data_IF_507844876632
#
_entry.id   IF_507844876632
#
_cell.length_a   1.000
_cell.length_b   1.000
_cell.length_c   1.000
_cell.angle_alpha   90.00
_cell.angle_beta   90.00
_cell.angle_gamma   90.00
#
_symmetry.space_group_name_H-M   'P 1'
#
loop_
_entity.id
_entity.type
_entity.pdbx_description
1 polymer ?
#
# COMPACT_ATOMS: atom_id res chain seq x y z
N UNK A 1 3.23 -41.60 -50.84
CA UNK A 1 3.79 -41.54 -49.58
C UNK A 1 3.75 -40.29 -48.90
N UNK A 2 2.83 -40.49 -47.92
CA UNK A 2 2.48 -41.08 -46.34
C UNK A 2 3.67 -39.78 -45.62
N UNK A 3 2.61 -38.59 -44.64
CA UNK A 3 1.57 -39.05 -43.24
C UNK A 3 0.74 -37.76 -43.52
N UNK A 4 -0.41 -37.76 -42.94
CA UNK A 4 -0.73 -36.81 -42.07
C UNK A 4 -0.43 -36.51 -40.91
N UNK A 5 -0.25 -35.20 -40.43
CA UNK A 5 -0.61 -34.93 -39.10
C UNK A 5 -1.81 -34.00 -39.08
N UNK A 6 -3.00 -33.95 -38.80
CA UNK A 6 -3.82 -33.02 -37.92
C UNK A 6 -3.32 -32.81 -36.43
N UNK A 7 -2.72 -31.42 -36.18
CA UNK A 7 -2.78 -30.73 -34.71
C UNK A 7 -4.01 -29.92 -34.28
N UNK A 8 -5.34 -30.90 -34.10
CA UNK A 8 -6.26 -30.24 -33.21
C UNK A 8 -5.79 -29.63 -32.00
N UNK A 9 -5.42 -27.99 -31.83
CA UNK A 9 -5.26 -27.99 -30.34
C UNK A 9 -6.71 -27.14 -29.93
N UNK A 10 -7.21 -27.89 -29.11
CA UNK A 10 -8.30 -27.55 -27.88
C UNK A 10 -8.47 -26.08 -28.25
N UNK A 11 -9.74 -26.03 -28.07
CA UNK A 11 -10.80 -24.78 -27.97
C UNK A 11 -11.06 -24.92 -26.53
N UNK A 12 -10.70 -24.33 -25.69
CA UNK A 12 -10.82 -24.38 -23.76
C UNK A 12 -11.61 -23.07 -23.87
N UNK A 13 -13.08 -23.80 -24.00
CA UNK A 13 -14.39 -23.05 -23.31
C UNK A 13 -14.17 -22.93 -22.21
N UNK A 14 -14.17 -22.19 -22.16
CA UNK A 14 -14.19 -21.40 -20.30
C UNK A 14 -15.62 -21.28 -20.01
N UNK A 15 -16.12 -22.40 -19.57
CA UNK A 15 -17.30 -22.35 -18.96
C UNK A 15 -17.36 -21.06 -17.94
N UNK A 16 -18.20 -19.87 -17.65
CA UNK A 16 -18.11 -19.04 -16.53
C UNK A 16 -18.77 -20.31 -15.53
N UNK A 17 -18.49 -20.70 -14.79
CA UNK A 17 -18.58 -21.74 -13.50
C UNK A 17 -18.24 -20.35 -12.45
N UNK A 18 -19.30 -19.80 -11.88
CA UNK A 18 -19.20 -18.72 -10.97
C UNK A 18 -18.22 -18.64 -9.93
N UNK A 19 -17.26 -17.90 -10.39
CA UNK A 19 -15.82 -17.80 -8.90
C UNK A 19 -16.07 -16.79 -8.47
N UNK A 20 -16.88 -17.40 -7.08
CA UNK A 20 -16.38 -16.93 -6.00
C UNK A 20 -14.81 -16.16 -6.02
N UNK A 21 -14.99 -14.61 -6.41
CA UNK A 21 -13.95 -13.56 -6.32
C UNK A 21 -13.52 -13.18 -4.91
N UNK A 22 -12.52 -14.91 -4.97
CA UNK A 22 -11.82 -14.59 -3.05
C UNK A 22 -10.84 -13.25 -3.42
N UNK A 23 -10.95 -12.34 -1.87
CA UNK A 23 -10.24 -11.73 -1.24
C UNK A 23 -9.20 -11.68 -2.27
N UNK A 24 -8.60 -12.59 -1.69
CA UNK A 24 -6.97 -13.12 -2.10
C UNK A 24 -6.63 -12.92 -3.38
N UNK A 25 -7.43 -13.93 -4.42
CA UNK A 25 -7.72 -13.29 -5.94
C UNK A 25 -8.19 -11.85 -6.26
N UNK A 26 -7.99 -10.89 -5.72
CA UNK A 26 -8.87 -9.37 -5.99
C UNK A 26 -7.09 -8.82 -5.43
N UNK A 27 -6.96 -9.18 -4.43
CA UNK A 27 -5.24 -8.82 -4.18
C UNK A 27 -4.27 -8.74 -5.32
N UNK A 28 -4.11 -10.52 -5.32
CA UNK A 28 -3.23 -10.88 -6.72
C UNK A 28 -3.40 -10.06 -7.88
N UNK A 29 -4.72 -9.61 -8.88
CA UNK A 29 -5.33 -8.82 -9.51
C UNK A 29 -4.63 -7.19 -9.30
N UNK A 30 -4.90 -7.28 -8.32
CA UNK A 30 -5.04 -5.49 -7.51
C UNK A 30 -2.71 -5.62 -8.01
N UNK A 31 -1.73 -6.03 -7.20
CA UNK A 31 -0.88 -6.43 -7.00
C UNK A 31 -0.10 -6.49 -9.01
N UNK A 32 -0.50 -7.29 -9.87
CA UNK A 32 0.02 -7.36 -10.89
C UNK A 32 -0.25 -5.85 -11.93
N UNK A 33 -1.75 -5.24 -11.33
CA UNK A 33 -2.58 -4.49 -12.59
C UNK A 33 -1.83 -2.96 -12.19
N UNK A 34 -1.75 -2.24 -10.55
CA UNK A 34 -1.69 -1.51 -10.00
C UNK A 34 -0.64 -0.75 -10.40
N UNK A 35 -1.03 0.58 -11.04
CA UNK A 35 -0.02 1.77 -11.80
C UNK A 35 1.23 2.14 -10.93
N UNK A 36 0.67 2.26 -9.36
CA UNK A 36 1.32 3.19 -8.04
C UNK A 36 2.75 2.28 -8.14
N UNK A 37 1.85 0.61 -7.76
CA UNK A 37 3.01 -0.48 -7.67
C UNK A 37 4.36 -0.36 -9.16
N UNK A 38 3.33 -0.46 -9.97
CA UNK A 38 4.71 -0.34 -11.38
C UNK A 38 5.85 0.71 -11.35
N UNK A 39 5.16 2.11 -10.67
CA UNK A 39 5.73 3.35 -10.98
C UNK A 39 6.73 2.93 -9.98
N UNK A 40 6.57 2.28 -8.49
CA UNK A 40 7.49 2.14 -7.27
C UNK A 40 8.70 1.21 -7.79
N UNK A 41 8.03 0.11 -8.41
CA UNK A 41 9.39 -1.03 -8.90
C UNK A 41 10.18 0.19 -9.62
N UNK A 42 9.89 0.90 -10.68
CA UNK A 42 10.91 1.65 -11.29
C UNK A 42 11.88 2.32 -10.53
N UNK A 43 10.68 3.22 -9.74
CA UNK A 43 11.49 4.39 -8.51
C UNK A 43 12.51 3.98 -7.69
N UNK A 44 12.25 2.29 -7.16
CA UNK A 44 12.89 1.51 -6.15
C UNK A 44 14.70 1.31 -7.01
N UNK A 45 14.12 0.84 -8.55
CA UNK A 45 15.11 0.59 -9.55
C UNK A 45 16.30 1.96 -9.58
N UNK A 46 15.48 2.88 -10.32
CA UNK A 46 15.87 4.16 -10.26
C UNK A 46 17.26 4.67 -9.39
N UNK A 47 16.52 4.27 -7.64
CA UNK A 47 17.22 4.87 -6.71
C UNK A 47 18.51 3.78 -6.37
N UNK A 48 18.46 2.84 -6.77
CA UNK A 48 19.28 1.24 -6.51
C UNK A 48 20.43 1.91 -7.53
N UNK A 49 19.86 2.21 -8.77
CA UNK A 49 20.67 2.57 -9.53
C UNK A 49 21.61 3.89 -9.26
N UNK A 50 21.05 4.53 -8.44
CA UNK A 50 21.89 6.28 -8.34
C UNK A 50 22.64 6.09 -6.93
N UNK A 51 22.10 4.82 -6.28
CA UNK A 51 23.13 4.50 -5.13
C UNK A 51 24.23 4.13 -5.63
N UNK A 52 24.33 3.59 -6.75
CA UNK A 52 25.59 2.70 -7.63
C UNK A 52 26.84 3.81 -8.30
N UNK A 53 25.97 5.16 -8.48
CA UNK A 53 26.60 5.89 -8.94
C UNK A 53 27.27 6.68 -8.28
N UNK A 54 27.48 6.49 -6.97
CA UNK A 54 28.02 6.89 -5.76
C UNK A 54 29.23 6.50 -5.68
N UNK A 55 30.03 4.89 -5.99
CA UNK A 55 31.12 4.69 -6.14
C UNK A 55 31.79 4.85 -7.30
N UNK A 56 31.43 5.58 -8.56
CA UNK A 56 32.48 5.83 -9.70
C UNK A 56 33.55 6.27 -9.74
N UNK A 57 34.77 6.27 -10.99
CA UNK A 57 35.72 7.03 -10.26
C UNK A 57 35.43 8.24 -10.90
N UNK A 58 36.31 9.35 -10.16
CA UNK A 58 36.34 10.28 -11.21
C UNK A 58 36.60 10.43 -12.27
N UNK A 59 35.96 11.24 -13.29
CA UNK A 59 36.51 11.39 -15.02
C UNK A 59 37.74 11.63 -15.01
N UNK A 60 38.77 11.19 -16.31
CA UNK A 60 40.08 11.24 -16.46
C UNK A 60 40.20 12.51 -17.19
N UNK A 61 41.11 13.75 -16.73
CA UNK A 61 41.59 14.88 -17.31
C UNK A 61 42.42 14.60 -18.22
N UNK A 62 41.93 15.56 -19.65
CA UNK A 62 42.97 15.54 -20.88
C UNK A 62 42.89 17.18 -20.66
N UNK A 63 44.23 17.75 -20.98
CA UNK A 63 44.26 19.01 -21.22
C UNK A 63 46.06 18.85 -21.93
N UNK A 64 45.73 19.89 -22.66
CA UNK A 64 46.95 20.69 -23.64
C UNK A 64 46.76 21.79 -23.49
N UNK A 65 48.08 22.41 -23.13
CA UNK A 65 48.28 23.68 -23.15
C UNK A 65 49.47 24.38 -24.23
N UNK A 66 49.23 25.07 -24.93
CA UNK A 66 49.68 25.78 -25.84
C UNK A 66 50.68 27.52 -25.72
N UNK A 67 52.07 27.77 -25.30
CA UNK A 67 52.34 28.75 -25.04
C UNK A 67 53.40 29.33 -26.09
N UNK A 68 53.33 30.81 -26.13
CA UNK A 68 54.32 31.30 -27.26
C UNK A 68 54.82 32.49 -26.33
N UNK A 69 56.78 32.77 -26.42
CA UNK A 69 57.13 33.22 -25.58
C UNK A 69 56.85 34.88 -26.66
N UNK A 70 56.73 35.82 -25.74
CA UNK A 70 56.99 37.35 -26.03
C UNK A 70 58.04 38.22 -26.19
N UNK A 71 58.66 37.25 -25.79
CA UNK A 71 60.45 38.11 -26.38
C UNK A 71 61.42 37.06 -27.55
N UNK A 72 62.26 37.44 -27.70
CA UNK A 72 63.86 36.90 -28.83
C UNK A 72 64.15 35.53 -27.97
N UNK A 73 64.15 34.57 -28.44
CA UNK A 73 64.23 33.58 -28.01
C UNK A 73 63.55 32.82 -27.19
N UNK A 74 62.56 32.94 -26.75
CA UNK A 74 61.62 31.86 -26.08
C UNK A 74 60.74 31.27 -26.62
N UNK A 75 60.61 31.09 -28.08
CA UNK A 75 60.12 30.15 -28.36
C UNK A 75 59.06 29.12 -28.38
N UNK A 76 58.24 28.30 -28.80
CA UNK A 76 56.91 27.57 -28.55
C UNK A 76 56.79 26.87 -27.50
N UNK A 77 56.31 26.26 -26.39
CA UNK A 77 56.12 25.47 -25.87
C UNK A 77 54.95 24.64 -25.97
N UNK A 78 54.73 23.50 -25.73
CA UNK A 78 53.82 22.23 -25.66
C UNK A 78 53.38 21.46 -24.51
N UNK A 79 52.26 21.17 -23.72
CA UNK A 79 51.96 20.48 -22.70
C UNK A 79 50.66 20.03 -22.89
N UNK A 80 51.02 18.58 -22.71
CA UNK A 80 50.00 17.93 -22.74
C UNK A 80 50.12 16.61 -21.37
N UNK A 81 48.84 16.85 -20.53
CA UNK A 81 48.76 16.43 -19.27
C UNK A 81 47.33 15.27 -19.56
N UNK A 82 47.58 14.35 -19.63
CA UNK A 82 46.50 13.28 -19.17
C UNK A 82 46.72 12.60 -17.58
N UNK A 83 45.79 12.91 -16.63
CA UNK A 83 45.62 12.61 -15.69
C UNK A 83 44.41 11.73 -15.47
N UNK A 84 44.13 10.73 -13.97
CA UNK A 84 43.02 9.77 -13.37
C UNK A 84 43.31 10.39 -11.90
N UNK A 85 42.38 10.74 -11.19
CA UNK A 85 42.35 10.78 -10.19
C UNK A 85 41.81 10.48 -9.26
N UNK A 86 41.86 9.14 -8.07
CA UNK A 86 41.04 8.84 -6.82
C UNK A 86 41.36 8.65 -5.80
N UNK A 87 40.10 8.56 -5.07
CA UNK A 87 40.41 8.33 -3.81
C UNK A 87 40.87 7.64 -3.35
N UNK A 88 41.23 7.00 -2.17
CA UNK A 88 41.89 5.93 -1.29
C UNK A 88 41.31 4.63 -1.44
N UNK A 89 41.83 3.91 -1.91
CA UNK A 89 40.84 2.34 -1.96
C UNK A 89 39.72 2.07 -1.34
N UNK A 90 39.95 2.56 0.04
CA UNK A 90 39.12 2.12 1.18
C UNK A 90 37.79 2.57 0.95
N UNK A 91 37.99 4.17 0.43
CA UNK A 91 36.44 5.01 0.24
C UNK A 91 36.09 4.18 -0.53
N UNK A 92 36.15 3.33 -1.76
CA UNK A 92 35.23 2.56 -2.86
C UNK A 92 35.11 1.31 -2.34
N UNK A 93 35.24 0.56 -0.98
CA UNK A 93 34.95 -0.65 -0.53
C UNK A 93 33.59 0.28 0.13
N UNK A 94 33.93 1.35 1.43
CA UNK A 94 32.67 1.51 1.93
C UNK A 94 31.74 2.30 1.45
N UNK A 95 32.03 2.83 0.13
CA UNK A 95 30.84 3.13 -0.81
C UNK A 95 29.89 2.35 -1.46
N UNK A 96 30.56 1.28 -1.71
CA UNK A 96 29.82 -0.54 -1.88
C UNK A 96 29.03 -0.78 -0.75
N UNK A 97 29.50 -0.45 0.11
CA UNK A 97 28.59 -1.24 1.18
C UNK A 97 27.45 -0.28 1.69
N UNK A 98 27.35 1.15 1.46
CA UNK A 98 26.85 1.85 1.66
C UNK A 98 25.80 1.85 0.39
N UNK A 99 25.79 1.68 -0.81
CA UNK A 99 24.82 1.03 -1.96
C UNK A 99 24.42 0.59 -1.67
N UNK A 100 24.95 -1.03 -0.88
CA UNK A 100 24.28 -1.94 -0.97
C UNK A 100 23.05 -1.77 0.20
N UNK A 101 23.35 -1.15 1.10
CA UNK A 101 22.02 -1.14 2.21
C UNK A 101 21.11 -0.06 2.01
N UNK A 102 21.69 0.47 0.80
CA UNK A 102 20.62 2.01 0.78
C UNK A 102 19.48 0.75 -0.35
N UNK A 103 19.99 0.23 -1.29
CA UNK A 103 19.21 -0.83 -1.92
C UNK A 103 18.17 -1.78 -1.34
N UNK A 104 18.80 -2.19 -0.38
CA UNK A 104 18.18 -3.09 0.67
C UNK A 104 17.09 -2.49 1.50
N UNK A 105 17.82 -1.04 1.75
CA UNK A 105 16.75 -0.10 2.10
C UNK A 105 15.28 0.25 1.09
N UNK A 106 15.43 0.72 -0.29
CA UNK A 106 14.45 0.76 -1.28
C UNK A 106 13.83 -0.22 -1.20
N UNK A 107 14.23 -1.32 -1.39
CA UNK A 107 13.07 -2.66 -1.28
C UNK A 107 12.10 -2.99 -0.12
N UNK A 108 12.61 -2.42 1.06
CA UNK A 108 11.87 -3.03 2.30
C UNK A 108 10.83 -1.09 2.12
N UNK A 109 11.68 -0.15 1.77
CA UNK A 109 10.25 1.38 1.32
C UNK A 109 9.20 0.35 0.10
N UNK A 110 9.80 -0.15 -1.18
CA UNK A 110 8.64 -0.35 -2.22
C UNK A 110 8.03 -1.57 -1.27
N UNK A 111 8.20 -2.28 -0.28
CA UNK A 111 7.47 -3.81 0.33
C UNK A 111 6.79 -2.94 0.99
N UNK A 112 6.63 -2.24 1.45
CA UNK A 112 5.90 -1.15 2.33
C UNK A 112 4.71 -0.19 1.98
N UNK A 113 5.31 0.16 0.98
CA UNK A 113 3.95 0.97 -0.19
C UNK A 113 3.27 0.04 -0.47
N UNK A 114 3.95 -1.56 -1.30
CA UNK A 114 2.93 -2.34 -1.36
C UNK A 114 2.15 -3.24 -0.68
N UNK A 115 2.47 -3.41 1.03
CA UNK A 115 1.80 -3.21 1.68
C UNK A 115 0.25 -2.48 2.18
N UNK A 116 0.64 -1.37 1.87
CA UNK A 116 -0.16 0.04 1.97
C UNK A 116 -1.57 -0.33 1.18
N UNK A 117 -1.50 -0.51 -0.03
CA UNK A 117 -2.06 -0.70 -1.56
C UNK A 117 -2.81 -1.97 -1.35
N UNK A 118 -2.29 -3.29 -0.60
CA UNK A 118 -3.27 -4.50 -0.75
C UNK A 118 -4.00 -3.87 0.29
N UNK A 119 -3.56 -3.26 1.59
CA UNK A 119 -4.16 -3.46 2.74
C UNK A 119 -5.27 -2.25 2.35
N UNK A 120 -5.15 -1.58 1.45
CA UNK A 120 -6.53 -0.76 1.28
C UNK A 120 -7.27 -1.47 0.10
N UNK A 121 -7.05 -1.83 -0.79
CA UNK A 121 -7.61 -3.21 -2.09
C UNK A 121 -8.51 -3.89 -0.85
N UNK A 122 -7.74 -4.82 0.32
CA UNK A 122 -8.47 -5.60 1.09
C UNK A 122 -9.46 -4.61 1.91
N UNK A 123 -9.44 -3.42 2.01
CA UNK A 123 -10.44 -2.50 3.14
C UNK A 123 -11.99 -1.94 1.78
N UNK A 124 -11.31 -2.06 1.00
CA UNK A 124 -12.44 -1.56 -0.39
C UNK A 124 -12.98 -3.26 -0.55
N UNK A 125 -12.70 -4.37 -0.27
CA UNK A 125 -13.49 -5.67 -0.61
C UNK A 125 -14.54 -5.79 0.66
N UNK A 126 -13.71 -5.55 2.09
CA UNK A 126 -14.89 -5.71 2.91
C UNK A 126 -15.63 -4.66 3.11
N UNK A 127 -15.72 -3.64 2.05
CA UNK A 127 -16.77 -2.47 2.09
C UNK A 127 -17.93 -2.95 1.12
N UNK A 128 -17.24 -3.61 -0.01
CA UNK A 128 -18.00 -4.10 -1.06
C UNK A 128 -19.02 -5.40 -0.39
N UNK A 129 -18.64 -6.19 0.20
CA UNK A 129 -18.86 -7.05 1.11
C UNK A 129 -20.06 -6.68 2.31
N UNK A 130 -20.11 -5.38 2.92
CA UNK A 130 -21.18 -4.70 3.67
C UNK A 130 -22.25 -4.31 2.76
N UNK A 131 -21.71 -3.66 1.64
CA UNK A 131 -22.78 -2.77 0.93
C UNK A 131 -23.51 -4.26 -0.24
N UNK A 132 -22.88 -5.24 -0.65
CA UNK A 132 -23.34 -6.44 -1.00
C UNK A 132 -24.68 -7.11 0.15
N UNK A 133 -24.32 -6.98 1.41
CA UNK A 133 -25.04 -7.17 2.56
C UNK A 133 -26.09 -6.33 2.94
N UNK A 134 -25.81 -5.34 2.83
CA UNK A 134 -27.01 -4.72 2.98
C UNK A 134 -27.96 -4.05 1.82
N UNK A 135 -27.19 -4.25 0.55
CA UNK A 135 -28.31 -4.50 -0.77
C UNK A 135 -29.62 -5.56 -0.25
N UNK A 136 -28.94 -6.96 -0.22
CA UNK A 136 -30.00 -7.89 0.00
C UNK A 136 -31.13 -7.93 1.26
N UNK A 137 -30.38 -6.71 2.46
CA UNK A 137 -31.50 -6.16 3.62
C UNK A 137 -32.44 -5.67 2.87
N UNK A 138 -31.97 -4.37 2.20
CA UNK A 138 -32.40 -3.41 1.63
C UNK A 138 -33.90 -3.89 0.04
N UNK A 139 -33.40 -4.53 -0.53
CA UNK A 139 -33.91 -5.19 -1.27
C UNK A 139 -35.59 -6.17 -0.71
N UNK A 140 -35.30 -6.84 0.30
CA UNK A 140 -36.27 -7.34 1.11
C UNK A 140 -37.06 -6.66 2.04
N UNK A 141 -36.55 -5.09 2.32
CA UNK A 141 -37.26 -3.83 2.82
C UNK A 141 -38.24 -3.62 2.30
N UNK A 142 -37.61 -3.50 0.89
CA UNK A 142 -38.38 -2.40 -0.40
C UNK A 142 -39.76 -3.47 -0.71
N UNK A 143 -39.44 -4.97 -0.98
CA UNK A 143 -40.43 -5.70 -1.83
C UNK A 143 -41.19 -5.83 -0.37
N UNK A 144 -41.22 -5.99 0.93
CA UNK A 144 -42.15 -6.07 1.75
C UNK A 144 -42.95 -4.67 2.26
N UNK A 145 -42.71 -3.42 1.95
CA UNK A 145 -42.92 -2.15 1.67
C UNK A 145 -43.72 -2.43 0.43
N UNK A 146 -43.59 -2.48 -0.43
CA UNK A 146 -44.46 -2.82 -1.96
C UNK A 146 -45.68 -3.53 -1.72
N UNK A 147 -45.41 -4.96 -1.38
CA UNK A 147 -46.71 -6.02 -0.86
C UNK A 147 -47.75 -4.79 0.13
N UNK A 148 -47.01 -3.89 1.31
CA UNK A 148 -48.07 -3.80 2.09
C UNK A 148 -48.74 -2.62 1.44
N UNK A 149 -48.07 -1.15 0.45
CA UNK A 149 -48.35 -0.51 0.00
C UNK A 149 -49.86 -0.75 -1.03
N UNK A 150 -49.75 -1.94 -1.42
CA UNK A 150 -50.83 -2.83 -2.28
C UNK A 150 -52.05 -3.01 -1.12
N UNK A 151 -51.26 -3.88 -0.27
CA UNK A 151 -52.43 -4.36 0.40
C UNK A 151 -53.38 -3.03 1.24
N UNK A 152 -52.44 -2.18 2.04
CA UNK A 152 -53.19 -1.05 2.11
C UNK A 152 -54.07 -0.45 1.19
N UNK A 153 -53.44 -0.18 -0.11
CA UNK A 153 -54.17 0.78 -1.19
C UNK A 153 -55.96 -0.12 -1.27
N UNK A 154 -55.66 -1.17 -1.32
CA UNK A 154 -56.88 -2.24 -1.76
C UNK A 154 -58.10 -1.91 -0.55
N UNK A 155 -57.39 -2.07 1.31
CA UNK A 155 -58.22 -2.35 2.24
C UNK A 155 -58.49 -0.38 2.40
N UNK A 156 -58.00 0.56 1.54
CA UNK A 156 -58.79 1.93 1.43
C UNK A 156 -60.03 2.23 0.78
N UNK A 157 -59.94 1.33 -1.00
CA UNK A 157 -61.24 1.25 -1.42
C UNK A 157 -62.04 0.46 -0.87
N UNK A 158 -61.97 -0.76 -0.16
CA UNK A 158 -63.10 -1.14 1.03
C UNK A 158 -63.55 -0.64 2.42
N UNK A 159 -62.52 0.70 2.38
CA UNK A 159 -63.01 1.22 3.62
C UNK A 159 -62.76 -0.05 5.25
N UNK A 160 -61.46 -0.50 4.78
CA UNK A 160 -60.94 -1.28 6.05
C UNK A 160 -59.83 -0.71 6.34
N UNK A 161 -59.78 0.40 6.01
CA UNK A 161 -57.94 1.70 6.34
C UNK A 161 -58.30 2.70 6.28
N UNK A 162 -57.94 3.37 7.03
CA UNK A 162 -57.70 4.90 6.65
C UNK A 162 -56.50 5.37 5.64
N UNK A 163 -57.03 6.87 5.88
CA UNK A 163 -55.44 7.57 4.74
C UNK A 163 -54.59 7.38 5.64
N UNK A 164 -54.21 7.74 6.70
CA UNK A 164 -53.17 8.24 7.65
C UNK A 164 -52.33 6.77 7.45
N UNK A 165 -52.70 5.52 7.53
CA UNK A 165 -52.18 4.15 7.33
C UNK A 165 -51.35 3.88 6.61
N UNK A 166 -52.25 4.29 4.77
CA UNK A 166 -51.79 4.14 3.08
C UNK A 166 -50.53 5.42 3.07
N UNK A 167 -50.94 6.65 3.66
CA UNK A 167 -49.47 7.23 3.83
C UNK A 167 -48.54 7.40 4.23
N UNK A 168 -48.68 6.36 5.71
CA UNK A 168 -47.50 6.32 6.15
C UNK A 168 -46.42 5.03 5.53
N UNK A 169 -47.32 4.07 4.88
CA UNK A 169 -46.73 2.99 3.86
C UNK A 169 -46.29 3.57 2.82
N UNK A 170 -46.36 4.10 2.30
CA UNK A 170 -46.29 4.82 1.09
C UNK A 170 -45.01 6.01 1.48
N UNK A 171 -44.45 6.65 2.71
CA UNK A 171 -43.38 6.88 2.77
C UNK A 171 -42.74 5.99 3.30
N UNK A 172 -43.10 4.59 4.47
CA UNK A 172 -41.91 3.39 4.52
C UNK A 172 -41.43 2.74 2.98
N UNK A 173 -42.10 3.01 1.58
CA UNK A 173 -42.03 2.98 0.88
C UNK A 173 -41.14 3.53 -0.22
N UNK A 174 -41.28 4.79 0.34
CA UNK A 174 -40.24 5.93 -0.75
C UNK A 174 -38.96 5.65 0.54
N UNK A 175 -38.58 5.77 1.78
CA UNK A 175 -37.51 5.48 2.10
C UNK A 175 -36.72 4.08 1.86
N UNK A 176 -37.90 2.84 1.90
CA UNK A 176 -36.68 2.04 1.50
C UNK A 176 -35.99 2.16 0.06
N UNK A 177 -37.39 2.35 -0.95
CA UNK A 177 -36.79 2.61 -1.97
C UNK A 177 -35.25 3.79 -2.23
N UNK A 178 -35.35 5.19 -1.55
CA UNK A 178 -34.33 5.82 -1.17
C UNK A 178 -32.94 5.00 -0.85
N UNK A 179 -33.09 4.72 -0.03
CA UNK A 179 -32.01 3.68 0.93
C UNK A 179 -31.46 2.33 -0.16
N UNK A 180 -31.78 1.64 -0.70
CA UNK A 180 -31.52 1.32 -1.92
C UNK A 180 -30.83 2.02 -2.65
N UNK A 181 -31.23 2.56 -3.10
CA UNK A 181 -30.57 3.63 -4.89
C UNK A 181 -29.34 4.47 -3.94
N UNK A 182 -29.39 4.71 -2.85
CA UNK A 182 -28.12 5.01 -1.53
C UNK A 182 -26.68 4.12 -1.54
N UNK A 183 -27.61 2.82 -1.25
CA UNK A 183 -26.63 1.88 -0.87
C UNK A 183 -26.18 1.26 -2.46
N UNK A 184 -26.95 1.16 -3.60
CA UNK A 184 -26.43 0.84 -4.91
C UNK A 184 -25.68 1.81 -5.76
N UNK A 185 -25.61 3.50 -5.39
CA UNK A 185 -24.70 4.26 -5.76
C UNK A 185 -23.12 4.19 -4.91
N UNK A 186 -23.70 3.68 -3.56
CA UNK A 186 -22.12 3.65 -2.49
C UNK A 186 -21.38 2.46 -3.19
N UNK A 187 -22.20 1.52 -3.54
CA UNK A 187 -21.53 0.37 -4.30
C UNK A 187 -20.62 0.55 -5.66
N UNK A 188 -21.88 1.23 -6.68
CA UNK A 188 -20.93 1.34 -7.62
C UNK A 188 -19.48 2.05 -7.44
N UNK A 189 -19.72 3.13 -6.56
CA UNK A 189 -18.44 4.30 -6.31
C UNK A 189 -17.24 3.34 -5.69
N UNK A 190 -17.74 2.41 -4.74
CA UNK A 190 -16.40 1.36 -4.44
C UNK A 190 -16.27 0.30 -5.53
N UNK A 191 -16.88 -0.37 -6.46
CA UNK A 191 -16.06 -0.93 -7.53
C UNK A 191 -14.87 0.23 -8.18
N UNK A 192 -15.92 1.37 -8.49
CA UNK A 192 -14.82 2.45 -9.44
C UNK A 192 -13.33 2.21 -8.80
N UNK A 193 -13.66 2.71 -7.02
CA UNK A 193 -12.42 2.73 -6.54
C UNK A 193 -11.19 1.38 -6.84
N UNK A 194 -12.06 0.24 -6.78
CA UNK A 194 -11.29 -1.36 -6.56
C UNK A 194 -10.92 -1.30 -8.10
N UNK A 195 -11.68 -0.81 -9.09
CA UNK A 195 -11.13 -0.90 -10.61
C UNK A 195 -10.14 0.36 -10.88
N UNK A 196 -9.54 1.41 -10.24
CA UNK A 196 -8.31 2.43 -10.26
C UNK A 196 -7.85 1.22 -9.23
N UNK A 197 -7.64 0.93 -7.94
CA UNK A 197 -6.84 0.18 -7.61
C UNK A 197 -6.49 -0.72 -8.52
N UNK A 198 -6.80 -1.13 -9.20
CA UNK A 198 -6.48 -2.92 -10.42
C UNK A 198 -6.27 -2.25 -11.87
N UNK A 199 -5.82 -1.16 -11.86
CA UNK A 199 -4.71 -0.19 -13.14
C UNK A 199 -6.11 0.28 -14.00
N UNK A 200 -7.39 0.42 -13.54
CA UNK A 200 -8.30 0.85 -14.49
C UNK A 200 -9.26 -0.33 -14.87
N UNK A 201 -9.21 -1.94 -14.54
CA UNK A 201 -9.55 -3.03 -15.25
C UNK A 201 -10.90 -3.42 -13.43
N UNK A 202 -11.66 -3.03 -14.77
CA UNK A 202 -12.95 -3.52 -13.47
C UNK A 202 -13.08 -5.03 -13.13
N UNK A 203 -13.31 -4.80 -11.94
CA UNK A 203 -13.08 -6.49 -11.14
C UNK A 203 -14.91 -6.86 -10.58
N UNK A 204 -15.82 -7.70 -11.13
CA UNK A 204 -16.81 -7.88 -10.83
C UNK A 204 -16.80 -8.74 -9.12
N UNK A 205 -17.41 -8.05 -8.28
CA UNK A 205 -17.19 -8.42 -6.76
C UNK A 205 -18.49 -8.83 -6.13
N UNK A 206 -18.57 -9.76 -5.91
CA UNK A 206 -20.39 -9.81 -5.63
C UNK A 206 -20.71 -10.72 -4.25
N UNK A 207 -19.34 -10.97 -3.52
CA UNK A 207 -19.47 -11.70 -2.03
C UNK A 207 -20.15 -10.78 -0.77
N UNK A 208 -20.61 -11.83 0.01
CA UNK A 208 -21.73 -11.05 0.85
C UNK A 208 -21.33 -11.71 2.40
N UNK A 209 -20.55 -12.49 2.34
CA UNK A 209 -19.97 -13.14 3.70
C UNK A 209 -18.19 -12.91 3.62
N UNK A 210 -18.15 -12.48 5.18
CA UNK A 210 -16.52 -12.48 5.75
C UNK A 210 -16.26 -14.10 5.89
N UNK A 211 -14.98 -14.11 5.28
CA UNK A 211 -14.04 -14.89 5.63
C UNK A 211 -14.11 -14.95 7.37
N UNK A 212 -13.91 -16.18 7.90
CA UNK A 212 -13.61 -16.30 9.53
C UNK A 212 -12.33 -15.99 9.90
N UNK A 213 -11.86 -14.78 10.29
CA UNK A 213 -10.18 -14.00 10.64
C UNK A 213 -10.41 -15.02 12.09
N UNK A 214 -9.51 -15.95 12.22
CA UNK A 214 -8.41 -16.14 13.94
C UNK A 214 -8.95 -14.62 14.94
N UNK A 215 -9.03 -15.04 15.84
CA UNK A 215 -9.11 -13.77 17.02
C UNK A 215 -7.28 -13.94 17.39
N UNK A 216 -6.29 -13.04 17.49
CA UNK A 216 -5.52 -12.77 18.07
C UNK A 216 -5.28 -13.78 19.78
N UNK A 217 -4.94 -14.98 20.30
CA UNK A 217 -5.00 -15.59 21.32
C UNK A 217 -4.62 -14.53 22.76
N UNK A 218 -3.20 -13.93 21.99
CA UNK A 218 -2.72 -13.10 23.47
C UNK A 218 -2.10 -12.11 22.50
N UNK A 219 -2.17 -10.49 23.45
CA UNK A 219 -1.28 -9.65 22.73
C UNK A 219 0.13 -9.85 22.80
N UNK A 220 0.51 -10.50 23.22
CA UNK A 220 1.80 -10.72 23.70
C UNK A 220 2.49 -11.41 22.36
N UNK A 221 1.51 -12.64 22.12
CA UNK A 221 2.34 -13.55 20.61
C UNK A 221 2.13 -12.66 19.41
N UNK A 222 0.78 -11.43 19.56
CA UNK A 222 0.83 -10.90 18.23
C UNK A 222 2.21 -10.24 18.27
N UNK A 223 2.37 -9.07 19.52
CA UNK A 223 3.32 -8.73 18.85
C UNK A 223 4.53 -8.75 19.06
N UNK A 224 4.78 -10.59 18.90
CA UNK A 224 5.92 -10.47 19.22
C UNK A 224 6.53 -11.12 17.97
N UNK A 225 4.79 -11.49 16.50
CA UNK A 225 4.85 -11.70 15.43
C UNK A 225 4.69 -10.69 14.58
N UNK A 226 4.08 -9.43 14.90
CA UNK A 226 3.57 -7.71 14.22
C UNK A 226 5.03 -6.98 14.53
N UNK A 227 5.43 -6.93 15.62
CA UNK A 227 6.67 -5.86 15.27
C UNK A 227 8.03 -6.34 14.63
N UNK A 228 8.48 -7.31 14.74
CA UNK A 228 9.70 -7.28 13.71
C UNK A 228 9.28 -7.66 12.52
N UNK A 229 7.95 -8.01 12.26
CA UNK A 229 7.81 -8.24 10.95
C UNK A 229 6.69 -6.94 10.02
N UNK A 230 6.95 -5.42 11.09
CA UNK A 230 6.37 -4.47 10.17
C UNK A 230 7.29 -3.63 9.11
N UNK A 231 6.72 -3.41 8.37
CA UNK A 231 7.14 -3.02 6.96
C UNK A 231 7.87 -1.80 7.05
N UNK A 232 7.17 -0.75 7.92
CA UNK A 232 7.83 0.41 8.69
C UNK A 232 9.05 0.43 9.38
N UNK A 233 9.09 -0.20 10.42
CA UNK A 233 9.66 -0.79 11.61
C UNK A 233 11.58 -1.27 10.42
N UNK A 234 11.08 -1.94 9.62
CA UNK A 234 11.67 -2.76 8.72
C UNK A 234 13.03 -1.70 7.71
N UNK A 235 12.05 -0.90 6.72
CA UNK A 235 12.50 0.30 6.36
C UNK A 235 13.53 1.25 7.35
N UNK A 236 12.93 1.67 8.65
CA UNK A 236 13.94 2.58 9.15
C UNK A 236 15.31 1.76 9.86
N UNK A 237 15.08 0.49 10.11
CA UNK A 237 15.88 -0.13 10.36
C UNK A 237 17.11 -0.36 9.29
N UNK A 238 17.12 -0.17 8.05
CA UNK A 238 17.89 -0.52 6.89
C UNK A 238 18.18 1.22 6.43
N UNK A 239 17.68 2.02 7.18
CA UNK A 239 17.89 3.74 7.20
C UNK A 239 19.10 4.12 8.24
N UNK A 240 18.99 2.97 9.52
CA UNK A 240 19.97 3.23 10.55
C UNK A 240 21.09 2.25 9.95
N UNK A 241 20.89 1.23 9.18
CA UNK A 241 22.23 0.38 8.82
C UNK A 241 22.66 1.35 7.76
N UNK A 242 22.57 1.95 6.43
CA UNK A 242 23.21 3.33 5.50
C UNK A 242 23.32 4.07 6.31
N UNK A 243 22.71 4.84 7.36
CA UNK A 243 23.70 5.76 7.73
C UNK A 243 24.69 5.61 8.61
N UNK A 244 24.76 4.20 9.16
CA UNK A 244 26.00 3.47 9.85
C UNK A 244 27.37 3.45 8.84
N UNK A 245 27.11 3.20 7.79
CA UNK A 245 27.47 2.55 6.36
C UNK A 245 28.14 4.16 5.91
N UNK A 246 27.53 5.26 5.86
CA UNK A 246 27.42 6.62 5.49
C UNK A 246 28.71 7.38 6.67
N UNK A 247 28.62 7.39 8.09
CA UNK A 247 29.46 7.75 8.52
C UNK A 247 30.73 6.65 8.39
N UNK A 248 30.83 5.72 8.04
CA UNK A 248 32.24 4.68 7.64
C UNK A 248 32.71 5.81 6.45
N UNK A 249 31.79 6.00 5.36
CA UNK A 249 32.44 6.69 3.96
C UNK A 249 32.80 8.10 4.40
N UNK A 250 32.04 8.49 5.10
CA UNK A 250 32.80 10.02 5.65
C UNK A 250 34.03 10.04 6.65
N UNK A 251 33.89 8.56 7.18
CA UNK A 251 35.42 8.83 8.19
C UNK A 251 36.73 8.64 6.77
N UNK A 252 36.07 7.41 5.89
CA UNK A 252 37.21 7.26 5.08
C UNK A 252 37.68 8.30 3.97
N UNK A 253 36.62 9.40 4.21
CA UNK A 253 36.84 10.32 3.09
C UNK A 253 38.02 11.20 3.79
N UNK A 254 38.32 11.14 5.29
CA UNK A 254 40.06 11.74 5.26
C UNK A 254 40.80 11.67 4.80
N UNK A 255 40.88 10.03 4.43
CA UNK A 255 42.10 9.96 3.50
C UNK A 255 42.85 10.51 2.74
N UNK A 256 43.73 10.47 2.06
CA UNK A 256 44.43 10.90 0.86
C UNK A 256 43.69 10.61 -0.71
N UNK A 257 43.24 11.25 -1.47
CA UNK A 257 42.96 10.86 -2.93
C UNK A 257 44.49 10.94 -3.63
N UNK A 258 44.89 10.26 -4.50
CA UNK A 258 45.80 9.86 -5.11
C UNK A 258 45.69 10.22 -6.68
N UNK A 259 46.78 10.60 -7.47
CA UNK A 259 46.16 11.67 -8.99
C UNK A 259 47.66 10.53 -9.40
N UNK A 260 47.45 9.91 -10.95
CA UNK A 260 48.26 9.34 -11.49
C UNK A 260 47.98 9.72 -13.15
N UNK A 261 49.08 10.39 -13.77
CA UNK A 261 49.21 11.08 -15.03
C UNK A 261 50.50 10.21 -15.92
N UNK A 262 49.84 11.09 -17.26
CA UNK A 262 50.98 11.43 -17.91
C UNK A 262 51.33 12.63 -18.54
N UNK A 263 52.59 12.89 -18.41
CA UNK A 263 53.02 14.58 -18.78
C UNK A 263 53.91 14.43 -20.26
N UNK A 264 53.47 15.19 -21.11
CA UNK A 264 54.27 15.02 -22.95
C UNK A 264 54.47 17.09 -22.69
N UNK A 265 56.10 17.41 -22.84
CA UNK A 265 56.41 18.81 -22.99
C UNK A 265 56.87 18.60 -24.11
N UNK A 266 56.71 19.90 -24.70
CA UNK A 266 57.23 20.11 -26.21
C UNK A 266 58.08 21.07 -26.17
N UNK A 267 59.21 21.29 -26.82
CA UNK A 267 59.86 22.78 -26.70
C UNK A 267 60.62 23.41 -28.00
N UNK A 268 60.50 24.47 -28.33
CA UNK A 268 61.29 24.72 -29.12
C UNK A 268 62.91 24.29 -29.83
N UNK A 269 62.90 23.75 -30.93
CA UNK A 269 64.04 22.86 -31.36
C UNK A 269 63.69 21.52 -31.37
N UNK A 270 62.26 20.73 -30.82
CA UNK A 270 62.11 19.62 -31.12
C UNK A 270 62.62 18.72 -29.89
N UNK A 271 62.53 19.39 -29.38
CA UNK A 271 62.71 18.82 -27.84
C UNK A 271 61.09 18.57 -27.39
N UNK A 272 61.59 17.00 -26.13
CA UNK A 272 60.47 16.33 -25.71
C UNK A 272 60.57 15.71 -24.26
N UNK A 273 60.27 16.14 -23.66
CA UNK A 273 60.29 15.80 -22.02
C UNK A 273 58.62 14.72 -21.72
N UNK A 274 59.31 13.66 -21.60
CA UNK A 274 58.06 12.72 -21.07
C UNK A 274 58.09 12.13 -19.80
N UNK A 275 57.00 12.10 -18.87
CA UNK A 275 57.46 11.20 -17.89
C UNK A 275 55.51 11.22 -17.07
N UNK A 276 56.10 10.83 -15.95
CA UNK A 276 54.90 10.19 -15.04
C UNK A 276 54.31 11.33 -14.10
N UNK A 277 53.43 11.72 -13.90
CA UNK A 277 53.02 12.37 -12.81
C UNK A 277 51.71 11.61 -11.95
N UNK A 278 52.47 11.80 -10.53
CA UNK A 278 51.96 11.62 -9.52
C UNK A 278 51.42 12.47 -8.29
N UNK A 279 50.58 12.35 -7.91
CA UNK A 279 50.03 13.77 -7.28
C UNK A 279 49.37 12.29 -5.71
N UNK A 280 49.26 13.60 -4.44
CA UNK A 280 48.53 13.31 -3.39
C UNK A 280 47.88 14.47 -2.57
N UNK A 281 46.35 14.29 -2.64
CA UNK A 281 45.50 15.03 -2.42
C UNK A 281 45.21 14.92 -0.75
N UNK A 282 45.22 15.70 0.01
CA UNK A 282 44.97 15.66 1.12
C UNK A 282 44.23 16.61 1.78
N UNK A 283 42.65 16.28 1.88
CA UNK A 283 41.22 16.34 2.25
C UNK A 283 41.69 17.54 3.34
N UNK A 284 42.51 19.06 3.62
CA UNK A 284 42.32 19.68 4.70
C UNK A 284 41.10 20.13 5.33
N UNK A 285 39.89 20.51 4.33
CA UNK A 285 38.78 21.63 4.68
C UNK A 285 38.14 21.12 4.14
N UNK A 286 37.76 19.90 2.72
CA UNK A 286 36.63 19.31 1.93
C UNK A 286 35.81 18.14 2.83
N UNK A 287 36.31 18.04 4.30
CA UNK A 287 35.39 17.06 4.80
C UNK A 287 35.14 17.01 6.56
N UNK A 288 35.35 18.56 6.47
CA UNK A 288 35.49 19.22 8.53
C UNK A 288 34.11 18.80 8.83
N UNK A 289 33.02 18.85 8.28
CA UNK A 289 31.63 18.67 9.03
C UNK A 289 31.20 17.06 8.52
N UNK A 290 31.44 16.91 7.61
CA UNK A 290 30.68 15.61 7.02
C UNK A 290 30.71 14.15 8.12
N UNK A 291 31.94 14.15 8.77
CA UNK A 291 31.54 13.23 10.08
C UNK A 291 30.91 13.76 11.23
N UNK A 292 30.97 15.48 11.50
CA UNK A 292 29.49 15.37 12.34
C UNK A 292 28.31 15.48 12.17
N UNK A 293 27.75 15.55 10.64
CA UNK A 293 26.87 15.39 10.36
C UNK A 293 26.32 13.63 9.90
N UNK A 294 27.50 13.42 9.48
CA UNK A 294 26.94 11.16 9.73
C UNK A 294 26.65 11.14 11.01
N UNK A 295 27.19 11.47 12.07
CA UNK A 295 27.01 11.00 13.01
C UNK A 295 25.55 11.28 14.10
N UNK A 296 25.23 12.56 13.44
CA UNK A 296 24.11 13.45 14.17
C UNK A 296 23.03 12.39 13.45
N UNK A 297 23.15 12.05 12.23
CA UNK A 297 21.95 11.82 11.06
C UNK A 297 22.03 9.94 11.42
N UNK A 298 23.24 9.48 12.22
CA UNK A 298 23.24 7.96 12.46
C UNK A 298 22.22 8.15 13.98
N UNK A 299 22.51 9.08 14.86
CA UNK A 299 22.09 9.27 16.19
C UNK A 299 20.36 9.05 15.94
N UNK A 300 20.02 10.61 14.91
CA UNK A 300 18.56 10.33 14.28
C UNK A 300 17.58 9.39 14.29
N UNK A 301 18.52 8.43 13.24
CA UNK A 301 18.07 7.59 12.56
C UNK A 301 18.18 6.16 13.99
N UNK A 302 18.12 6.71 15.15
CA UNK A 302 18.37 5.20 16.10
C UNK A 302 17.55 5.83 17.10
N UNK A 303 17.05 7.24 17.00
CA UNK A 303 15.78 7.93 17.93
C UNK A 303 14.83 7.42 17.48
N UNK A 304 14.58 8.00 15.90
CA UNK A 304 13.36 7.94 14.80
C UNK A 304 12.87 6.16 15.60
N UNK A 305 13.97 5.36 15.00
CA UNK A 305 13.54 3.97 15.26
C UNK A 305 13.01 3.35 16.35
N UNK A 306 13.37 4.24 17.46
CA UNK A 306 12.94 3.93 19.35
C UNK A 306 11.65 4.17 19.27
N UNK A 307 11.47 5.89 18.31
CA UNK A 307 10.06 6.42 18.92
C UNK A 307 9.01 5.77 17.88
N UNK A 308 9.27 5.25 16.50
CA UNK A 308 8.61 4.91 15.97
C UNK A 308 7.92 3.03 16.26
N UNK A 309 9.14 2.57 17.32
CA UNK A 309 9.08 1.21 17.57
C UNK A 309 7.78 1.13 18.78
N UNK A 310 7.97 2.47 19.44
CA UNK A 310 6.88 2.78 20.29
C UNK A 310 5.48 2.90 20.00
N UNK A 311 5.55 3.76 18.63
CA UNK A 311 4.41 4.29 17.76
C UNK A 311 3.49 2.81 17.45
N UNK A 312 4.25 2.03 16.48
CA UNK A 312 3.95 1.17 16.19
C UNK A 312 3.04 -0.27 17.53
N UNK A 313 4.05 -0.03 18.25
CA UNK A 313 3.56 -0.99 19.84
C UNK A 313 2.29 -0.34 20.22
N UNK A 314 2.16 0.94 20.32
CA UNK A 314 0.76 1.67 20.95
C UNK A 314 -0.42 1.12 20.42
N UNK A 315 -0.27 1.17 18.82
CA UNK A 315 -1.29 1.65 17.40
C UNK A 315 -1.68 0.04 17.16
N UNK A 316 -0.52 -1.16 17.43
CA UNK A 316 -1.08 -2.44 17.57
C UNK A 316 -1.79 -2.92 18.82
N UNK A 317 -1.61 -2.19 19.95
CA UNK A 317 -2.77 -2.58 21.12
C UNK A 317 -3.97 -1.85 21.34
N UNK A 318 -4.03 -0.94 20.77
CA UNK A 318 -5.16 0.08 20.31
C UNK A 318 -6.21 -0.81 19.19
N UNK A 319 -5.35 -0.97 18.05
CA UNK A 319 -6.23 -1.98 17.37
C UNK A 319 -6.56 -3.47 17.85
N UNK A 320 -5.48 -3.86 18.87
CA UNK A 320 -6.36 -5.27 19.61
C UNK A 320 -7.33 -5.08 20.57
N UNK A 321 -7.07 -4.30 21.57
CA UNK A 321 -8.50 -3.88 22.15
C UNK A 321 -9.32 -3.69 21.69
N UNK A 322 -9.22 -2.71 20.18
CA UNK A 322 -10.52 -2.39 19.50
C UNK A 322 -11.31 -3.80 19.12
N UNK A 323 -10.36 -4.74 18.43
CA UNK A 323 -11.41 -6.08 17.88
C UNK A 323 -11.58 -6.77 18.90
N UNK A 324 -11.16 -7.01 20.21
CA UNK A 324 -11.96 -7.64 21.48
C UNK A 324 -13.35 -6.90 21.50
N UNK A 325 -13.12 -5.66 21.82
CA UNK A 325 -14.32 -4.68 21.78
C UNK A 325 -15.71 -4.71 21.22
N UNK A 326 -15.01 -5.10 19.54
CA UNK A 326 -15.89 -5.48 18.34
C UNK A 326 -16.61 -6.52 18.70
N UNK A 327 -15.50 -7.72 18.80
CA UNK A 327 -15.98 -9.55 18.81
C UNK A 327 -16.83 -9.35 19.69
N UNK A 328 -16.83 -8.98 20.91
CA UNK A 328 -18.02 -9.09 22.43
C UNK A 328 -19.25 -8.18 21.46
N UNK A 329 -19.18 -7.29 20.59
CA UNK A 329 -20.47 -6.20 20.54
C UNK A 329 -21.22 -7.56 19.22
N UNK A 330 -20.49 -8.25 18.53
CA UNK A 330 -20.93 -9.00 17.27
C UNK A 330 -21.72 -10.18 17.78
N UNK A 331 -21.20 -10.93 19.02
CA UNK A 331 -21.35 -12.09 19.31
C UNK A 331 -22.53 -11.34 20.06
N UNK A 332 -22.60 -10.56 20.82
CA UNK A 332 -24.13 -10.43 21.91
C UNK A 332 -25.19 -10.01 20.83
N UNK A 333 -24.60 -9.24 20.28
CA UNK A 333 -25.80 -9.06 18.40
C UNK A 333 -26.42 -10.45 17.57
N UNK A 334 -25.24 -11.07 17.83
CA UNK A 334 -25.81 -12.37 16.61
C UNK A 334 -26.65 -13.25 17.56
N UNK A 335 -26.56 -13.18 18.91
CA UNK A 335 -27.21 -14.15 20.07
C UNK A 335 -28.76 -13.45 20.55
N UNK A 336 -28.75 -12.47 20.13
CA UNK A 336 -30.17 -11.64 20.20
C UNK A 336 -30.54 -12.20 19.06
N UNK A 337 -30.19 -11.69 17.62
CA UNK A 337 -31.06 -11.79 16.07
C UNK A 337 -30.95 -12.90 16.22
N UNK A 338 -30.41 -14.31 16.24
CA UNK A 338 -30.87 -15.68 16.38
C UNK A 338 -31.75 -15.90 16.84
N UNK A 339 -32.59 -14.79 18.09
CA UNK A 339 -33.75 -15.52 18.98
C UNK A 339 -34.67 -14.54 18.18
N UNK A 340 -34.45 -13.38 17.78
CA UNK A 340 -35.68 -12.17 17.48
C UNK A 340 -35.92 -12.42 15.88
N UNK A 341 -35.41 -13.20 14.97
CA UNK A 341 -35.17 -13.15 13.26
C UNK A 341 -36.73 -13.71 12.82
N UNK A 342 -37.69 -12.74 13.55
CA UNK A 342 -39.47 -13.33 13.22
C UNK A 342 -39.72 -12.20 12.14
N UNK A 343 -38.90 -11.57 11.07
CA UNK A 343 -39.76 -10.61 10.09
C UNK A 343 -41.05 -11.21 9.03
N UNK A 344 -40.64 -12.68 8.75
CA UNK A 344 -41.84 -13.34 8.40
C UNK A 344 -43.28 -13.67 8.73
N UNK A 345 -43.18 -13.81 11.00
CA UNK A 345 -44.09 -13.82 11.20
C UNK A 345 -44.49 -12.19 11.25
N UNK A 346 -44.09 -11.13 11.74
CA UNK A 346 -44.58 -9.95 11.90
C UNK A 346 -45.23 -9.78 10.25
N UNK A 347 -44.69 -9.89 8.98
CA UNK A 347 -45.44 -9.92 8.00
C UNK A 347 -46.99 -10.34 8.32
N UNK A 348 -46.71 -11.97 8.18
CA UNK A 348 -48.10 -12.49 8.39
C UNK A 348 -48.95 -12.02 9.67
N UNK A 349 -48.62 -11.52 10.37
CA UNK A 349 -49.48 -10.89 11.69
C UNK A 349 -50.00 -9.69 11.13
N UNK A 350 -49.49 -8.83 10.36
CA UNK A 350 -50.27 -7.74 9.83
C UNK A 350 -51.01 -7.74 8.75
N UNK A 351 -50.26 -8.86 7.99
CA UNK A 351 -51.25 -9.51 6.86
C UNK A 351 -52.59 -9.84 7.25
N UNK A 352 -52.83 -11.08 8.51
CA UNK A 352 -53.61 -11.31 9.04
C UNK A 352 -54.47 -10.34 9.82
N UNK A 353 -54.08 -9.26 10.18
CA UNK A 353 -54.52 -7.98 10.97
C UNK A 353 -54.50 -8.33 12.82
N UNK A 354 -53.65 -9.43 12.93
CA UNK A 354 -53.43 -9.50 14.12
C UNK A 354 -52.40 -8.78 15.12
N UNK A 355 -52.13 -7.48 14.52
CA UNK A 355 -50.79 -6.48 15.03
C UNK A 355 -51.53 -5.48 14.39
N UNK A 356 -51.60 -4.18 14.98
CA UNK A 356 -51.73 -2.92 14.36
C UNK A 356 -50.52 -2.17 13.37
N UNK A 357 -50.90 -1.61 12.63
CA UNK A 357 -49.72 -1.10 12.00
C UNK A 357 -48.38 -0.60 12.64
N UNK A 358 -48.95 0.34 13.92
CA UNK A 358 -47.80 0.73 14.39
C UNK A 358 -46.41 -0.09 15.22
N UNK A 359 -47.41 -1.19 16.01
CA UNK A 359 -46.95 -2.42 16.43
C UNK A 359 -45.57 -2.58 15.13
N UNK A 360 -46.58 -3.24 13.92
CA UNK A 360 -45.72 -3.65 13.01
C UNK A 360 -44.06 -2.57 12.57
N UNK A 361 -44.70 -1.67 12.37
CA UNK A 361 -43.70 -0.53 12.37
C UNK A 361 -42.36 -0.20 12.98
N UNK A 362 -43.02 -0.06 14.68
CA UNK A 362 -42.03 -0.42 15.81
C UNK A 362 -40.66 -1.51 15.42
N UNK A 363 -41.39 -2.76 15.26
CA UNK A 363 -40.49 -3.76 15.33
C UNK A 363 -39.94 -4.02 14.37
N UNK A 364 -40.28 -3.63 12.96
CA UNK A 364 -39.56 -3.85 11.95
C UNK A 364 -38.72 -2.56 12.07
N UNK A 365 -39.01 -1.60 11.90
CA UNK A 365 -37.84 -0.54 12.29
C UNK A 365 -36.58 -0.60 12.85
N UNK A 366 -37.18 -1.41 14.26
CA UNK A 366 -36.02 -1.72 15.36
C UNK A 366 -35.09 -2.98 14.47
N UNK A 367 -35.65 -3.75 14.20
CA UNK A 367 -35.18 -5.15 13.66
C UNK A 367 -33.85 -4.72 12.60
N UNK A 368 -34.49 -4.11 11.29
CA UNK A 368 -33.64 -3.82 10.10
C UNK A 368 -32.41 -2.23 11.00
N UNK A 369 -33.31 -1.73 11.53
CA UNK A 369 -31.61 -0.68 12.41
C UNK A 369 -30.62 -1.64 13.26
N UNK A 370 -31.12 -3.10 13.63
CA UNK A 370 -30.28 -3.74 14.42
C UNK A 370 -29.71 -4.43 13.66
N UNK A 371 -29.93 -5.09 12.20
CA UNK A 371 -29.43 -6.08 11.41
C UNK A 371 -28.09 -5.05 10.70
N UNK A 372 -28.56 -3.90 10.33
CA UNK A 372 -27.63 -3.06 9.55
C UNK A 372 -26.62 -2.44 10.57
N UNK A 373 -27.06 -2.30 12.04
CA UNK A 373 -25.62 -2.20 13.08
C UNK A 373 -24.43 -3.62 13.21
N UNK A 374 -25.49 -4.44 13.16
CA UNK A 374 -24.65 -6.14 13.44
C UNK A 374 -24.04 -5.94 11.91
N UNK A 375 -24.11 -5.43 10.58
CA UNK A 375 -23.58 -5.53 9.46
C UNK A 375 -22.34 -4.63 9.76
N UNK A 376 -22.36 -3.46 9.95
CA UNK A 376 -21.36 -2.43 10.28
C UNK A 376 -20.31 -3.36 11.12
N UNK A 377 -20.76 -3.56 12.25
CA UNK A 377 -19.93 -4.09 13.43
C UNK A 377 -18.85 -5.23 12.86
N UNK A 378 -19.61 -5.72 11.95
CA UNK A 378 -18.56 -7.29 11.19
C UNK A 378 -17.83 -6.68 10.03
N UNK A 379 -17.97 -5.49 9.89
CA UNK A 379 -16.99 -4.84 8.14
C UNK A 379 -16.19 -4.37 9.28
N UNK A 380 -16.48 -3.31 10.43
CA UNK A 380 -15.49 -2.64 11.67
C UNK A 380 -14.35 -3.91 11.87
N UNK A 381 -15.10 -4.79 12.05
CA UNK A 381 -13.94 -5.82 12.97
C UNK A 381 -13.50 -6.59 12.06
N UNK A 382 -13.47 -6.73 10.66
CA UNK A 382 -13.04 -7.38 9.62
C UNK A 382 -11.75 -6.42 9.31
N UNK A 383 -12.17 -5.00 9.03
CA UNK A 383 -10.92 -4.28 9.13
C UNK A 383 -9.80 -4.06 10.01
N UNK A 384 -10.35 -3.77 11.18
CA UNK A 384 -9.55 -3.90 12.14
C UNK A 384 -8.71 -4.98 12.28
N UNK A 385 -9.28 -6.58 11.86
CA UNK A 385 -8.61 -7.75 11.85
C UNK A 385 -7.52 -7.48 10.75
N UNK A 386 -7.77 -7.12 9.47
CA UNK A 386 -6.66 -6.90 7.89
C UNK A 386 -5.73 -5.67 8.45
N UNK A 387 -5.94 -4.71 9.73
CA UNK A 387 -4.82 -3.91 10.08
C UNK A 387 -3.71 -4.62 10.87
N UNK A 388 -4.74 -5.37 11.74
CA UNK A 388 -4.04 -5.88 12.58
C UNK A 388 -3.04 -7.47 11.92
N UNK A 389 -3.26 -7.54 11.01
CA UNK A 389 -2.78 -8.46 9.83
C UNK A 389 -1.70 -8.27 8.75
N UNK A 390 -2.13 -6.72 8.56
CA UNK A 390 -1.14 -6.35 7.68
C UNK A 390 0.23 -6.75 7.26
N UNK A 391 0.98 -6.81 8.23
CA UNK A 391 2.75 -7.53 8.12
C UNK A 391 2.64 -8.96 7.58
N UNK A 392 1.34 -9.80 6.81
CA UNK A 392 1.29 -11.09 5.89
C UNK A 392 0.93 -10.37 4.98
N UNK A 393 0.28 -8.99 4.47
CA UNK A 393 0.29 -8.94 2.85
C UNK A 393 1.71 -8.03 2.25
#
# INVERSE_FOLDING_TARGET
MKRFIFTIAFLSSIMAAGAQTSIEEVLRSVEANNKELQANHQLVTAQKLEARLGNNLPDPSVSYTHQYGNKEGMGIQGELVASQSFDFPSVYVQKNKLSRAKGEGFDRQGAEIRQQILLQAKEVCLDLILLNQQKNLLDTRRQNAEQLSALYATRLQNGDANVLEVNKIDLELLNAKNEARMNEAARVAKLHELAMLNGGIAINFTDTAYLPVEAPQSFVDLKQEAVPADRQLLSLQSEKAAALRQLSVSKSLNLPGFELGYRLNTAAGGERFNGFLVGISIPLFSNRNNVKQAKAQSLYTDLQLESTTTTVENELLRLYNQSLALKTSIDEYSDVLKSQNNLALLNKAIQAGQISMIEYFVDVTTLYQSLQNYMQLQNEYQKVMAQLYKYKL
#
